data_IF_145200623700
#
_entry.id   IF_145200623700
#
_cell.length_a   1.000
_cell.length_b   1.000
_cell.length_c   1.000
_cell.angle_alpha   90.00
_cell.angle_beta   90.00
_cell.angle_gamma   90.00
#
_symmetry.space_group_name_H-M   'P 1'
#
loop_
_entity.id
_entity.type
_entity.pdbx_description
1 polymer ?
#
# COMPACT_ATOMS: atom_id res chain seq x y z
N UNK A 1 -26.79 13.44 16.84
CA UNK A 1 -26.94 14.32 15.59
C UNK A 1 -25.57 13.50 14.54
N UNK A 2 -25.50 12.72 13.61
CA UNK A 2 -24.09 12.31 13.38
C UNK A 2 -23.99 12.59 12.02
N UNK A 3 -23.35 13.30 11.90
CA UNK A 3 -22.44 14.60 10.46
C UNK A 3 -21.47 13.34 10.32
N UNK A 4 -21.90 12.44 8.93
CA UNK A 4 -20.87 11.97 8.40
C UNK A 4 -20.87 12.40 6.96
N UNK A 5 -19.97 13.10 7.09
CA UNK A 5 -19.36 14.08 5.45
C UNK A 5 -18.18 13.71 5.31
N UNK A 6 -17.85 13.48 4.16
CA UNK A 6 -16.72 13.50 3.34
C UNK A 6 -15.99 12.41 3.28
N UNK A 7 -16.17 12.04 2.00
CA UNK A 7 -15.25 11.17 1.25
C UNK A 7 -13.55 10.51 1.58
N UNK A 8 -13.79 9.25 1.68
CA UNK A 8 -12.71 7.97 1.86
C UNK A 8 -11.74 7.85 0.62
N UNK A 9 -10.61 8.63 -0.23
CA UNK A 9 -9.59 7.90 -1.01
C UNK A 9 -8.74 8.23 -0.33
N UNK A 10 -7.39 6.88 0.03
CA UNK A 10 -6.06 7.69 0.87
C UNK A 10 -4.87 6.51 0.07
N UNK A 11 -5.21 5.52 -0.08
CA UNK A 11 -3.90 4.94 -0.65
C UNK A 11 -3.95 4.50 -2.09
N UNK A 12 -4.69 4.80 -3.23
CA UNK A 12 -4.45 5.16 -4.50
C UNK A 12 -4.59 6.45 -4.35
N UNK A 13 -5.12 6.90 -3.51
CA UNK A 13 -5.22 8.61 -3.88
C UNK A 13 -3.76 9.38 -2.93
N UNK A 14 -3.02 8.41 -1.61
CA UNK A 14 -1.70 9.18 -1.50
C UNK A 14 -0.84 8.87 -2.36
N UNK A 15 -1.35 7.82 -2.94
CA UNK A 15 -0.30 6.88 -4.28
C UNK A 15 -0.04 8.47 -5.45
N UNK A 16 -1.52 8.30 -5.84
CA UNK A 16 -2.11 9.24 -7.17
C UNK A 16 -1.98 11.01 -6.58
N UNK A 17 -1.88 11.25 -5.32
CA UNK A 17 -2.00 12.60 -5.21
C UNK A 17 -0.39 12.71 -4.91
N UNK A 18 0.40 12.08 -4.19
CA UNK A 18 1.83 12.14 -4.65
C UNK A 18 2.48 12.07 -6.03
N UNK A 19 1.52 11.99 -6.77
CA UNK A 19 1.78 11.11 -8.36
C UNK A 19 0.99 12.84 -8.83
N UNK A 20 0.19 13.44 -8.31
CA UNK A 20 -0.64 14.55 -9.22
C UNK A 20 -0.10 16.07 -7.96
N UNK A 21 1.46 16.16 -8.41
CA UNK A 21 1.43 16.97 -7.23
C UNK A 21 0.89 18.18 -6.95
N UNK A 22 1.36 18.88 -5.66
CA UNK A 22 0.84 20.38 -5.23
C UNK A 22 -0.88 20.30 -5.05
N UNK A 23 -0.79 20.25 -3.81
CA UNK A 23 -1.84 21.29 -3.19
C UNK A 23 -0.76 22.37 -2.39
N UNK A 24 -0.57 23.22 -3.05
CA UNK A 24 0.64 24.05 -2.29
C UNK A 24 0.64 24.72 -1.09
N UNK A 25 1.68 25.34 -1.34
CA UNK A 25 1.80 26.86 -0.71
C UNK A 25 3.38 27.07 -0.96
N UNK A 26 3.80 27.93 -1.80
CA UNK A 26 5.03 28.25 -2.56
C UNK A 26 5.37 27.95 -3.80
N UNK A 27 5.19 28.82 -5.09
CA UNK A 27 5.45 29.16 -6.38
C UNK A 27 7.17 28.99 -5.94
N UNK A 28 7.80 28.08 -7.09
CA UNK A 28 8.75 27.53 -7.87
C UNK A 28 8.65 26.92 -8.86
N UNK A 29 8.84 27.65 -10.13
CA UNK A 29 9.21 27.17 -11.81
C UNK A 29 9.72 25.81 -11.74
N UNK A 30 8.14 25.15 -12.59
CA UNK A 30 8.99 24.67 -14.33
C UNK A 30 9.40 22.94 -13.74
N UNK A 31 8.34 22.51 -14.40
CA UNK A 31 8.31 20.86 -15.07
C UNK A 31 7.05 20.52 -15.21
N UNK A 32 7.13 19.18 -16.16
CA UNK A 32 5.99 18.75 -17.28
C UNK A 32 4.66 18.20 -15.79
N UNK A 33 3.93 18.30 -16.20
CA UNK A 33 2.38 17.83 -15.81
C UNK A 33 2.59 16.16 -16.58
N UNK A 34 3.23 15.94 -16.27
CA UNK A 34 2.83 14.25 -16.81
C UNK A 34 2.96 13.57 -15.35
N UNK A 35 2.03 12.42 -15.21
CA UNK A 35 1.45 11.84 -14.39
C UNK A 35 2.17 10.21 -14.65
N UNK A 36 3.29 10.08 -15.74
CA UNK A 36 4.01 8.85 -15.93
C UNK A 36 5.17 9.27 -15.21
N UNK A 37 5.26 10.68 -15.25
CA UNK A 37 7.19 10.86 -15.03
C UNK A 37 7.07 10.81 -13.21
N UNK A 38 6.43 11.53 -12.74
CA UNK A 38 6.27 11.39 -11.25
C UNK A 38 6.32 9.56 -10.79
N UNK A 39 6.22 8.85 -11.37
CA UNK A 39 5.70 7.30 -11.49
C UNK A 39 7.19 6.84 -11.83
N UNK A 40 7.70 7.05 -12.47
CA UNK A 40 8.79 7.38 -13.09
C UNK A 40 9.99 7.82 -12.09
N UNK A 41 9.82 8.78 -11.70
CA UNK A 41 10.72 8.89 -10.51
C UNK A 41 10.19 8.79 -9.27
N UNK A 42 9.47 8.40 -8.81
CA UNK A 42 8.62 7.65 -7.37
C UNK A 42 9.81 6.03 -7.52
N UNK A 43 10.00 5.20 -8.88
CA UNK A 43 10.65 4.08 -9.21
C UNK A 43 12.03 4.47 -9.21
N UNK A 44 12.72 5.80 -9.29
CA UNK A 44 13.86 6.16 -9.31
C UNK A 44 14.22 6.22 -7.96
N UNK A 45 13.47 6.97 -6.74
CA UNK A 45 13.74 7.74 -5.64
C UNK A 45 13.27 6.72 -4.75
N UNK A 46 14.22 6.20 -3.86
CA UNK A 46 14.07 5.32 -2.83
C UNK A 46 13.48 5.84 -1.69
N UNK A 47 13.90 6.82 -1.47
CA UNK A 47 13.52 7.90 -0.04
C UNK A 47 12.28 8.36 -0.37
N UNK A 48 11.75 8.39 -1.37
CA UNK A 48 10.47 9.37 -1.91
C UNK A 48 9.58 7.86 -1.85
N UNK A 49 9.88 6.78 -2.51
CA UNK A 49 8.87 5.78 -2.26
C UNK A 49 8.77 4.99 -0.79
N UNK A 50 9.89 5.24 0.60
CA UNK A 50 9.76 5.46 1.70
C UNK A 50 8.95 5.85 2.57
N UNK A 51 9.07 7.41 2.32
CA UNK A 51 8.60 8.05 2.41
C UNK A 51 6.68 8.14 2.38
N UNK A 52 6.66 8.18 1.09
CA UNK A 52 5.12 7.92 0.53
C UNK A 52 4.39 6.41 0.98
N UNK A 53 5.10 5.34 1.26
CA UNK A 53 4.38 4.23 1.79
C UNK A 53 4.69 4.40 3.28
N UNK A 54 5.42 5.06 3.64
CA UNK A 54 4.99 5.25 5.43
C UNK A 54 4.42 6.18 6.03
N UNK A 55 3.69 6.92 5.04
CA UNK A 55 2.76 8.48 4.96
C UNK A 55 1.24 7.73 4.30
N UNK A 56 1.34 6.26 4.14
CA UNK A 56 -0.38 5.20 3.74
C UNK A 56 -0.84 5.96 5.10
N UNK A 57 -2.24 6.15 5.24
CA UNK A 57 -3.41 6.37 5.75
C UNK A 57 -4.09 5.18 5.67
N UNK A 58 -3.95 3.70 6.57
CA UNK A 58 -4.58 2.76 6.25
C UNK A 58 -5.92 2.33 6.42
N UNK A 59 -6.59 3.63 7.00
CA UNK A 59 -7.19 3.81 7.61
C UNK A 59 -8.89 3.66 6.61
N UNK A 60 -8.54 3.24 5.72
CA UNK A 60 -9.18 3.42 4.85
C UNK A 60 -9.40 1.87 4.22
N UNK A 61 -8.79 0.92 4.95
CA UNK A 61 -8.56 -0.56 4.41
C UNK A 61 -9.55 -1.03 4.97
N UNK A 62 -10.79 -2.00 3.96
CA UNK A 62 -11.79 -2.66 5.01
C UNK A 62 -11.02 -4.10 5.36
N UNK A 63 -9.66 -4.85 4.63
CA UNK A 63 -9.28 -5.66 5.06
C UNK A 63 -7.79 -6.45 4.55
N UNK A 64 -6.96 -6.85 5.15
CA UNK A 64 -6.38 -7.85 4.96
C UNK A 64 -6.21 -8.96 4.52
N UNK A 65 -5.95 -9.92 3.67
CA UNK A 65 -5.83 -10.91 3.29
C UNK A 65 -4.79 -11.48 3.45
N UNK A 66 -4.26 -12.80 4.27
CA UNK A 66 -2.93 -13.32 4.22
C UNK A 66 -2.73 -14.73 3.67
N UNK A 67 -2.37 -14.48 2.50
CA UNK A 67 -2.17 -16.05 1.63
C UNK A 67 -0.80 -16.42 1.32
N UNK A 68 -0.56 -17.45 1.97
CA UNK A 68 0.02 -18.83 1.45
C UNK A 68 0.35 -18.63 -0.38
N UNK A 69 2.16 -17.79 -0.23
CA UNK A 69 2.40 -17.57 -1.59
C UNK A 69 2.63 -18.59 -2.40
N UNK A 70 2.81 -19.60 -2.14
CA UNK A 70 3.12 -21.37 -2.84
C UNK A 70 1.62 -22.01 -3.48
N UNK A 71 1.00 -21.67 -2.33
CA UNK A 71 -0.65 -22.70 -3.11
C UNK A 71 -1.83 -21.82 -2.80
N UNK A 72 -1.68 -20.71 -2.59
CA UNK A 72 -2.45 -19.49 -2.55
C UNK A 72 -3.64 -19.50 -1.66
N UNK A 73 -3.43 -20.86 -0.38
CA UNK A 73 -4.47 -20.65 0.43
C UNK A 73 -4.50 -19.60 1.45
N UNK A 74 -5.64 -19.36 1.74
CA UNK A 74 -6.18 -18.70 2.72
C UNK A 74 -5.80 -18.33 4.37
N UNK A 75 -4.77 -17.76 4.67
CA UNK A 75 -3.99 -18.24 6.06
C UNK A 75 -4.96 -17.55 6.73
N UNK A 76 -5.32 -16.10 6.71
CA UNK A 76 -5.95 -15.35 8.21
C UNK A 76 -6.43 -13.95 6.83
N UNK A 77 -7.51 -13.64 7.56
CA UNK A 77 -8.28 -12.34 7.43
C UNK A 77 -8.04 -11.34 8.56
N UNK A 78 -7.70 -9.75 8.34
CA UNK A 78 -7.89 -8.95 9.28
C UNK A 78 -8.80 -8.25 9.00
N UNK A 79 -9.82 -8.16 9.76
CA UNK A 79 -10.56 -6.76 9.57
C UNK A 79 -10.68 -5.44 10.48
N UNK A 80 -9.83 -5.91 11.55
CA UNK A 80 -9.77 -4.68 12.49
C UNK A 80 -8.30 -3.70 11.96
N UNK A 81 -8.70 -2.38 12.00
CA UNK A 81 -8.25 -1.30 11.93
C UNK A 81 -7.15 -1.26 12.63
N UNK A 82 -6.74 -1.51 14.04
CA UNK A 82 -5.43 -1.18 14.73
C UNK A 82 -4.48 -2.71 14.23
N UNK A 83 -5.03 -3.87 13.61
CA UNK A 83 -4.48 -4.76 13.60
C UNK A 83 -3.89 -4.81 12.19
N UNK A 84 -4.47 -3.98 11.33
CA UNK A 84 -3.92 -3.82 9.93
C UNK A 84 -2.62 -2.63 9.84
N UNK A 85 -3.19 -1.17 10.37
CA UNK A 85 -2.12 -0.68 11.17
C UNK A 85 -0.69 -1.00 11.49
N UNK A 86 -1.07 -2.20 12.50
CA UNK A 86 -0.09 -2.79 13.30
C UNK A 86 1.06 -3.80 12.25
N UNK A 87 0.48 -4.66 11.57
CA UNK A 87 0.89 -5.24 10.49
C UNK A 87 1.77 -4.71 9.44
N UNK A 88 1.48 -2.98 8.72
CA UNK A 88 2.11 -2.21 7.78
C UNK A 88 3.26 -1.20 8.61
N UNK A 89 2.88 -1.30 10.33
CA UNK A 89 3.80 -0.13 10.73
C UNK A 89 5.04 -0.22 10.41
N UNK A 90 6.00 -1.80 10.20
CA UNK A 90 7.05 -1.64 9.63
C UNK A 90 7.55 -0.65 8.59
N UNK A 91 6.50 -0.49 7.40
CA UNK A 91 6.91 0.31 6.52
C UNK A 91 7.30 1.32 6.30
N UNK A 92 6.67 2.34 7.92
CA UNK A 92 7.18 3.47 8.48
C UNK A 92 8.98 3.20 8.28
N UNK A 93 9.65 2.56 8.60
CA UNK A 93 10.95 2.27 8.86
C UNK A 93 11.89 1.62 7.45
N UNK A 94 10.74 1.77 6.58
CA UNK A 94 12.20 1.46 4.68
C UNK A 94 13.11 1.60 4.84
N UNK A 95 14.01 1.52 4.72
CA UNK A 95 15.53 1.55 4.59
C UNK A 95 15.95 1.93 3.03
N UNK A 96 15.27 1.78 2.15
CA UNK A 96 15.43 2.13 0.90
C UNK A 96 14.93 0.80 -0.24
N UNK A 97 15.15 1.38 -1.49
CA UNK A 97 15.00 0.24 -2.70
C UNK A 97 16.14 -0.55 -2.51
N UNK A 98 15.29 -1.87 -2.71
CA UNK A 98 16.14 -2.92 -3.38
C UNK A 98 15.97 -4.02 -4.87
N UNK A 99 16.82 -4.81 -4.93
CA UNK A 99 16.59 -5.69 -6.05
C UNK A 99 15.94 -6.68 -5.61
N UNK A 100 14.79 -7.12 -6.31
CA UNK A 100 14.56 -8.72 -5.75
C UNK A 100 15.20 -9.82 -5.44
N UNK A 101 14.84 -10.16 -3.94
CA UNK A 101 15.59 -11.06 -3.45
C UNK A 101 15.39 -12.25 -4.28
N UNK A 102 16.57 -13.09 -4.13
CA UNK A 102 16.98 -14.61 -4.76
C UNK A 102 16.36 -15.09 -3.71
N UNK A 103 15.21 -15.48 -3.43
CA UNK A 103 14.09 -16.21 -2.38
C UNK A 103 13.10 -16.29 -3.06
N UNK A 104 12.28 -17.71 -2.52
CA UNK A 104 11.05 -18.10 -2.68
C UNK A 104 10.12 -16.77 -2.13
N UNK A 105 8.73 -16.37 -2.83
CA UNK A 105 7.78 -15.74 -1.99
C UNK A 105 7.06 -16.90 -1.12
N UNK A 106 6.76 -16.22 0.40
CA UNK A 106 6.35 -16.71 1.46
C UNK A 106 5.21 -16.68 1.07
N UNK A 107 4.56 -14.91 1.60
CA UNK A 107 3.40 -14.80 1.81
C UNK A 107 2.75 -13.42 0.93
N UNK A 108 1.50 -13.64 0.69
CA UNK A 108 1.22 -12.28 -0.20
C UNK A 108 0.21 -11.80 0.98
N UNK A 109 0.11 -10.55 1.21
CA UNK A 109 -0.81 -9.59 1.72
C UNK A 109 -1.56 -8.91 0.91
N UNK A 110 -2.74 -9.37 0.50
CA UNK A 110 -3.65 -8.73 -0.18
C UNK A 110 -4.72 -7.77 0.67
N UNK A 111 -4.35 -6.78 0.06
CA UNK A 111 -5.00 -5.03 0.96
C UNK A 111 -6.21 -4.82 0.10
N UNK A 112 -7.49 -5.08 0.77
CA UNK A 112 -9.09 -4.24 -0.29
C UNK A 112 -9.56 -3.29 0.89
N UNK A 113 -9.97 -2.55 -0.55
CA UNK A 113 -10.34 -0.70 -0.18
C UNK A 113 -11.95 -0.81 -1.11
N UNK A 114 -12.68 0.02 -0.09
CA UNK A 114 -13.54 0.27 -0.74
C UNK A 114 -13.54 0.76 -2.44
N UNK A 115 -14.70 0.74 -3.16
CA UNK A 115 -14.86 1.34 -3.95
C UNK A 115 -15.45 2.82 -4.01
N UNK A 116 -15.53 3.86 -5.14
CA UNK A 116 -15.55 5.20 -4.73
C UNK A 116 -16.65 5.18 -4.84
N UNK A 117 -17.57 5.76 -4.32
CA UNK A 117 -19.41 6.04 -3.95
C UNK A 117 -19.43 6.89 -5.57
N UNK A 118 -20.12 6.63 -6.56
CA UNK A 118 -20.39 7.49 -7.43
C UNK A 118 -21.40 7.82 -7.15
N UNK A 119 -21.57 8.91 -7.69
CA UNK A 119 -22.46 10.05 -7.59
C UNK A 119 -24.06 9.50 -7.91
N UNK A 120 -25.12 9.87 -6.51
CA UNK A 120 -26.18 9.16 -6.25
C UNK A 120 -26.31 7.36 -5.98
N UNK A 121 -25.06 6.84 -5.41
CA UNK A 121 -24.97 5.76 -5.37
C UNK A 121 -25.41 5.48 -3.44
N UNK A 122 -25.83 4.25 -2.95
CA UNK A 122 -25.52 4.63 -1.89
C UNK A 122 -24.09 3.71 -0.95
N UNK A 123 -24.04 4.46 -0.40
CA UNK A 123 -22.70 3.88 0.54
C UNK A 123 -22.98 2.06 1.13
N UNK A 124 -23.72 2.09 1.19
CA UNK A 124 -24.13 0.10 1.61
C UNK A 124 -23.96 -0.62 0.14
N UNK A 125 -23.99 -0.15 -1.04
CA UNK A 125 -23.68 -1.22 -2.19
C UNK A 125 -22.53 -0.25 -2.85
N UNK A 126 -21.31 -0.29 -2.13
CA UNK A 126 -19.84 0.17 -2.51
C UNK A 126 -19.28 -1.32 -2.01
N UNK A 127 -18.84 -1.61 -3.61
CA UNK A 127 -17.89 -2.69 -3.82
C UNK A 127 -16.80 -2.57 -2.80
N UNK A 128 -15.62 -3.66 -3.26
CA UNK A 128 -14.12 -3.63 -2.94
C UNK A 128 -13.52 -4.08 -3.95
N UNK A 129 -12.54 -3.09 -4.07
CA UNK A 129 -11.10 -3.66 -4.55
C UNK A 129 -9.72 -3.69 -4.40
N UNK A 130 -9.36 -4.64 -5.01
CA UNK A 130 -7.94 -5.08 -4.52
C UNK A 130 -6.64 -3.94 -4.66
N UNK A 131 -6.67 -2.80 -3.81
CA UNK A 131 -5.45 -1.73 -3.91
C UNK A 131 -3.49 -2.23 -4.23
N UNK A 132 -3.68 -2.88 -2.98
CA UNK A 132 -2.25 -3.22 -2.53
C UNK A 132 -2.06 -4.78 -2.53
N UNK A 133 -1.05 -5.35 -3.01
CA UNK A 133 -0.71 -6.53 -2.75
C UNK A 133 0.62 -6.10 -2.35
N UNK A 134 1.27 -7.08 -0.98
CA UNK A 134 2.55 -6.94 0.13
C UNK A 134 3.30 -8.42 -0.32
N UNK A 135 4.23 -8.81 -0.97
CA UNK A 135 4.65 -10.15 -0.52
C UNK A 135 5.99 -10.24 0.02
N UNK A 136 6.13 -10.76 0.70
CA UNK A 136 6.99 -11.42 2.01
C UNK A 136 7.90 -12.15 0.69
N UNK A 137 9.54 -12.71 1.28
CA UNK A 137 10.45 -13.59 0.99
C UNK A 137 10.72 -14.66 2.28
N UNK A 138 11.51 -15.76 1.83
CA UNK A 138 11.28 -16.69 2.78
C UNK A 138 12.87 -16.33 3.26
N UNK A 139 13.39 -15.90 4.64
CA UNK A 139 14.62 -15.61 5.00
C UNK A 139 15.16 -14.40 4.59
N UNK A 140 14.04 -13.00 3.96
CA UNK A 140 14.87 -12.08 3.02
C UNK A 140 14.17 -10.83 3.92
N UNK A 141 14.75 -10.03 4.08
CA UNK A 141 14.15 -8.56 4.90
C UNK A 141 13.72 -7.58 4.04
N UNK A 142 13.69 -8.44 2.29
CA UNK A 142 12.95 -7.61 1.31
C UNK A 142 11.24 -7.52 0.97
N UNK A 143 10.96 -6.69 0.96
CA UNK A 143 9.35 -6.82 0.60
C UNK A 143 8.60 -6.03 -0.78
N UNK A 144 8.00 -7.06 -1.31
CA UNK A 144 7.63 -6.47 -2.46
C UNK A 144 5.85 -5.57 -2.51
N UNK A 145 5.98 -4.52 -2.75
CA UNK A 145 4.42 -3.80 -3.00
C UNK A 145 4.26 -3.45 -4.43
N UNK A 146 2.92 -4.23 -4.71
CA UNK A 146 2.03 -4.52 -6.25
C UNK A 146 1.00 -3.18 -5.66
N UNK A 147 1.34 -2.40 -6.90
CA UNK A 147 0.34 -1.54 -6.88
C UNK A 147 -0.85 -1.85 -7.75
N UNK A 148 -1.86 -2.99 -7.90
CA UNK A 148 -2.52 -3.65 -8.25
C UNK A 148 -3.03 -2.69 -9.70
N UNK A 149 -3.46 -1.36 -9.07
CA UNK A 149 -4.85 -1.03 -9.91
C UNK A 149 -3.94 -0.47 -11.44
N UNK A 150 -2.70 0.27 -11.35
CA UNK A 150 -1.69 0.26 -11.86
C UNK A 150 -0.49 -0.40 -12.27
N UNK A 151 -0.47 -1.56 -12.25
CA UNK A 151 0.55 -2.76 -12.15
C UNK A 151 2.00 -1.89 -11.97
N UNK A 152 2.19 -1.14 -10.92
CA UNK A 152 3.27 -0.65 -10.68
C UNK A 152 4.10 -1.37 -9.12
N UNK A 153 4.73 -2.22 -9.34
CA UNK A 153 5.68 -3.09 -8.37
C UNK A 153 6.74 -2.25 -7.79
N UNK A 154 6.99 -1.98 -6.85
CA UNK A 154 8.51 -1.95 -5.74
C UNK A 154 9.03 -2.90 -5.07
N UNK A 155 10.30 -2.66 -4.64
CA UNK A 155 11.00 -3.91 -3.62
C UNK A 155 11.98 -2.83 -2.63
N UNK A 156 11.53 -3.20 -1.59
CA UNK A 156 11.69 -2.20 -0.47
C UNK A 156 12.53 -3.23 0.86
N UNK A 157 13.85 -2.63 1.32
CA UNK A 157 14.10 -2.92 2.32
C UNK A 157 13.31 -2.83 3.43
N UNK A 158 12.86 -3.85 4.40
CA UNK A 158 12.42 -3.45 5.41
C UNK A 158 13.10 -4.45 6.39
N UNK A 159 14.51 -4.09 7.63
CA UNK A 159 15.42 -4.35 7.95
C UNK A 159 14.19 -4.95 9.24
N UNK A 160 13.41 -5.80 9.18
CA UNK A 160 12.53 -6.38 10.44
C UNK A 160 11.32 -5.88 10.45
N UNK A 161 10.16 -6.49 10.09
CA UNK A 161 9.21 -6.24 10.81
C UNK A 161 7.85 -6.49 9.93
N UNK A 162 7.92 -6.48 8.56
CA UNK A 162 6.65 -7.11 7.81
C UNK A 162 6.62 -8.28 7.62
N UNK A 163 7.27 -9.27 7.01
CA UNK A 163 7.63 -10.31 7.18
C UNK A 163 7.55 -11.09 8.57
N UNK A 164 7.80 -10.79 9.52
CA UNK A 164 7.83 -11.32 11.08
C UNK A 164 6.34 -10.86 11.29
N UNK A 165 5.76 -9.68 11.22
CA UNK A 165 4.17 -9.36 11.13
C UNK A 165 3.33 -10.34 10.71
N UNK A 166 3.74 -10.64 9.71
CA UNK A 166 2.58 -11.36 8.87
C UNK A 166 3.18 -13.20 9.16
N UNK A 167 4.44 -13.14 9.53
CA UNK A 167 4.25 -14.66 10.25
C UNK A 167 3.83 -14.52 12.03
N UNK A 168 3.36 -13.76 12.55
CA UNK A 168 3.13 -13.54 13.72
C UNK A 168 1.38 -13.46 13.42
N UNK A 169 1.03 -13.39 12.45
CA UNK A 169 -0.17 -13.29 12.58
C UNK A 169 -0.81 -14.74 11.87
N UNK A 170 0.25 -15.43 11.11
CA UNK A 170 -0.65 -17.14 10.46
C UNK A 170 -0.25 -18.25 11.44
N UNK A 171 0.40 -17.61 12.60
CA UNK A 171 1.44 -19.13 13.28
C UNK A 171 -0.25 -19.33 14.76
#
# INVERSE_FOLDING_TARGET
>A
MRRRCVVSLALVAALSLSLAGCLGLGEQNGGSDDPTGAVLDLAENATEVARTVGDIDWGKTVRAVVRDAATGEELAEVTDQARIEELFSPLSQVSGMAPAPDAPEEYVVEVWEPETVRLGQSADDVGEYKGLEVVTYEGSDVVTLRVVPISLSVNLTSEGGVADAVRALVR
#
